data_IF_554333237694
#
_entry.id   IF_554333237694
#
_cell.length_a   1.000
_cell.length_b   1.000
_cell.length_c   1.000
_cell.angle_alpha   90.00
_cell.angle_beta   90.00
_cell.angle_gamma   90.00
#
_symmetry.space_group_name_H-M   'P 1'
#
loop_
_entity.id
_entity.type
_entity.pdbx_description
1 polymer ?
#
# COMPACT_ATOMS: atom_id res chain seq x y z
N UNK A 1 18.77 -10.23 0.85
CA UNK A 1 17.49 -11.18 1.20
C UNK A 1 16.34 -11.43 0.94
N UNK A 2 15.90 -10.57 -0.48
CA UNK A 2 14.64 -10.76 -0.79
C UNK A 2 14.27 -11.59 -2.28
N UNK A 3 15.75 -12.07 -2.90
CA UNK A 3 15.53 -13.18 -3.63
C UNK A 3 15.33 -14.63 -3.05
N UNK A 4 15.49 -14.66 -1.61
CA UNK A 4 15.27 -15.86 -1.22
C UNK A 4 14.16 -16.29 -0.74
N UNK A 5 12.75 -15.57 -0.69
CA UNK A 5 11.21 -15.80 0.16
C UNK A 5 10.61 -15.74 -0.60
N UNK A 6 10.60 -15.88 -2.40
CA UNK A 6 9.80 -15.97 -3.50
C UNK A 6 8.24 -14.54 -2.65
N UNK A 7 8.92 -13.09 -2.19
CA UNK A 7 8.39 -12.40 -1.87
C UNK A 7 8.73 -10.99 -2.94
N UNK A 8 7.67 -10.86 -3.90
CA UNK A 8 7.52 -9.36 -4.18
C UNK A 8 7.93 -8.02 -3.65
N UNK A 9 8.65 -7.17 -4.43
CA UNK A 9 8.55 -6.28 -3.59
C UNK A 9 7.91 -5.33 -3.84
N UNK A 10 8.14 -3.89 -2.85
CA UNK A 10 6.95 -3.27 -3.56
C UNK A 10 7.01 -2.41 -4.67
N UNK A 11 8.38 -2.24 -4.96
CA UNK A 11 8.65 -1.52 -6.49
C UNK A 11 8.14 -2.74 -7.65
N UNK A 12 8.21 -3.41 -7.24
CA UNK A 12 7.72 -4.55 -8.34
C UNK A 12 6.09 -4.88 -8.43
N UNK A 13 5.78 -4.28 -7.29
CA UNK A 13 4.03 -4.37 -7.61
C UNK A 13 3.87 -2.85 -8.40
N UNK A 14 4.64 -1.80 -7.71
CA UNK A 14 4.23 -0.51 -8.64
C UNK A 14 4.74 -0.23 -9.98
N UNK A 15 5.57 -1.44 -10.17
CA UNK A 15 6.02 -1.77 -11.84
C UNK A 15 5.10 -1.92 -12.26
N UNK A 16 4.50 -3.12 -12.01
CA UNK A 16 2.94 -3.73 -12.62
C UNK A 16 2.02 -2.81 -12.30
N UNK A 17 1.40 -2.59 -11.76
CA UNK A 17 0.23 -1.25 -11.61
C UNK A 17 0.75 -0.14 -13.02
N UNK A 18 2.16 0.54 -13.42
CA UNK A 18 2.41 1.28 -13.82
C UNK A 18 1.88 1.08 -15.36
N UNK A 19 2.63 -0.53 -15.86
CA UNK A 19 2.39 -1.30 -16.75
C UNK A 19 1.07 -1.77 -17.10
N UNK A 20 0.53 -1.67 -15.76
CA UNK A 20 -1.39 -2.29 -16.06
C UNK A 20 -1.72 -0.89 -16.35
N UNK A 21 -1.47 0.58 -16.87
CA UNK A 21 -1.98 1.60 -16.39
C UNK A 21 -2.95 1.71 -15.59
N UNK A 22 -2.90 1.14 -14.82
CA UNK A 22 -3.53 1.21 -13.06
C UNK A 22 -3.81 3.37 -12.72
N UNK A 23 -4.82 3.24 -12.53
CA UNK A 23 -4.77 4.95 -11.93
C UNK A 23 -4.43 5.03 -10.60
N UNK A 24 -4.81 4.01 -9.57
CA UNK A 24 -3.92 3.89 -8.13
C UNK A 24 -3.50 2.22 -8.15
N UNK A 25 -2.32 2.18 -6.95
CA UNK A 25 -1.98 0.76 -6.43
C UNK A 25 -2.66 0.79 -5.14
N UNK A 26 -2.98 0.09 -4.86
CA UNK A 26 -3.78 -0.52 -3.24
C UNK A 26 -2.29 -1.71 -2.48
N UNK A 27 -1.50 -1.03 -1.96
CA UNK A 27 -0.11 -2.42 -1.57
C UNK A 27 -0.70 -2.98 -0.34
N UNK A 28 -1.89 -4.12 -0.25
CA UNK A 28 -1.90 -4.81 1.16
C UNK A 28 -1.05 -5.79 1.28
N UNK A 29 -1.33 -6.56 2.76
CA UNK A 29 -0.37 -7.78 3.19
C UNK A 29 0.74 -7.39 3.26
N UNK A 30 1.17 -6.35 4.09
CA UNK A 30 2.71 -6.66 5.01
C UNK A 30 2.90 -8.23 5.36
N UNK A 31 3.68 -8.33 5.07
CA UNK A 31 4.37 -9.35 6.54
C UNK A 31 4.69 -8.35 7.61
N UNK A 32 3.56 -8.94 8.89
CA UNK A 32 3.73 -8.63 10.25
C UNK A 32 4.83 -8.79 10.63
N UNK A 33 6.10 -8.91 10.58
CA UNK A 33 7.60 -9.11 10.80
C UNK A 33 8.25 -7.78 10.75
N UNK A 34 8.01 -6.77 9.79
CA UNK A 34 8.15 -5.17 9.56
C UNK A 34 7.53 -4.26 10.06
N UNK A 35 8.12 -4.01 10.75
CA UNK A 35 8.22 -2.39 11.48
C UNK A 35 8.20 -1.23 10.67
N UNK A 36 8.91 -1.26 9.59
CA UNK A 36 9.26 -0.27 8.17
C UNK A 36 8.25 -0.07 7.55
N UNK A 37 6.79 -0.25 7.34
CA UNK A 37 6.06 -0.17 6.20
C UNK A 37 6.17 1.13 5.19
N UNK A 38 7.18 1.83 6.02
CA UNK A 38 6.89 3.21 5.67
C UNK A 38 7.77 3.32 3.88
N UNK A 39 9.40 2.60 4.41
CA UNK A 39 10.13 1.98 3.26
C UNK A 39 9.64 1.60 1.80
N UNK A 40 8.98 0.49 1.80
CA UNK A 40 7.97 -0.01 0.75
C UNK A 40 7.58 0.35 0.31
N UNK A 41 6.58 1.71 1.01
CA UNK A 41 5.63 2.94 0.38
C UNK A 41 6.41 3.87 -0.66
N UNK A 42 8.21 4.25 -0.40
CA UNK A 42 8.58 5.27 -0.18
C UNK A 42 9.30 4.66 -1.59
N UNK A 43 9.84 3.10 -1.80
CA UNK A 43 10.37 2.87 -3.02
C UNK A 43 9.16 2.31 -3.85
N UNK A 44 7.78 1.94 -3.63
CA UNK A 44 6.92 1.92 -4.48
C UNK A 44 6.39 3.10 -5.14
N UNK A 45 6.61 4.56 -4.49
CA UNK A 45 6.21 5.99 -4.35
C UNK A 45 7.22 6.22 -5.81
N UNK A 46 8.41 5.43 -5.44
CA UNK A 46 9.57 6.44 -6.66
C UNK A 46 9.24 5.73 -8.01
N UNK A 47 8.39 4.22 -8.41
CA UNK A 47 7.89 4.03 -9.57
C UNK A 47 6.70 4.40 -10.14
N UNK A 48 6.19 4.19 -8.79
CA UNK A 48 4.17 4.60 -9.05
C UNK A 48 3.97 5.73 -8.00
N UNK A 49 3.74 7.10 -8.41
CA UNK A 49 3.61 8.04 -7.27
C UNK A 49 2.19 8.02 -6.54
N UNK A 50 0.70 7.09 -7.42
CA UNK A 50 -0.48 6.89 -7.22
C UNK A 50 -0.42 4.91 -6.50
N UNK A 51 0.62 5.54 -5.28
CA UNK A 51 0.32 4.24 -4.25
C UNK A 51 0.13 4.64 -3.10
N UNK A 52 -0.67 3.71 -2.37
CA UNK A 52 -1.36 3.83 -1.12
C UNK A 52 -1.17 2.39 -0.20
N UNK A 53 -0.22 2.08 0.89
CA UNK A 53 -0.25 1.01 1.65
C UNK A 53 -1.82 0.70 2.39
N UNK A 54 -2.55 -0.06 2.16
CA UNK A 54 -3.24 -0.52 3.02
C UNK A 54 -3.29 -1.10 4.14
N UNK A 55 -4.05 0.01 5.24
CA UNK A 55 -3.77 -0.02 6.43
C UNK A 55 -5.26 -0.75 7.52
N UNK A 56 -5.33 -0.93 8.38
CA UNK A 56 -5.77 -1.77 9.26
C UNK A 56 -7.07 -0.92 9.35
N UNK A 57 -8.04 -1.42 9.30
CA UNK A 57 -9.34 -0.39 9.35
C UNK A 57 -9.46 0.67 8.24
N UNK A 58 -9.14 0.59 6.95
CA UNK A 58 -9.09 2.01 6.20
C UNK A 58 -9.89 1.58 5.52
N UNK A 59 -10.94 2.50 4.89
CA UNK A 59 -12.15 2.13 3.90
C UNK A 59 -11.24 3.06 2.75
N UNK A 60 -11.28 2.21 1.44
CA UNK A 60 -11.05 3.27 0.35
C UNK A 60 -12.02 3.23 -0.32
N UNK A 61 -12.35 4.12 -0.89
CA UNK A 61 -13.90 4.26 -1.82
C UNK A 61 -13.20 4.97 -2.61
N UNK A 62 -13.50 4.16 -3.73
CA UNK A 62 -13.25 4.56 -5.35
C UNK A 62 -14.51 5.30 -5.99
N UNK A 63 -13.91 6.92 -6.20
CA UNK A 63 -15.45 7.52 -6.85
C UNK A 63 -14.48 7.85 -8.48
N UNK A 64 -15.11 8.32 -9.32
CA UNK A 64 -15.33 8.74 -10.15
C UNK A 64 -13.80 9.90 -10.97
N UNK A 65 -13.77 10.52 -9.95
CA UNK A 65 -12.61 11.67 -9.55
C UNK A 65 -11.43 11.72 -9.13
N UNK A 66 -11.38 10.19 -8.28
CA UNK A 66 -10.50 10.39 -7.37
C UNK A 66 -10.93 8.49 -5.89
N UNK A 67 -9.87 8.06 -5.28
CA UNK A 67 -9.92 7.31 -4.05
C UNK A 67 -9.69 8.38 -3.10
N UNK A 68 -11.36 8.14 -2.12
CA UNK A 68 -11.55 8.80 -0.71
C UNK A 68 -10.98 7.42 0.32
N UNK A 69 -9.93 8.20 1.09
CA UNK A 69 -9.86 7.22 1.91
C UNK A 69 -10.47 7.50 3.43
N UNK A 70 -10.91 6.42 4.46
CA UNK A 70 -11.45 7.07 5.81
C UNK A 70 -10.98 6.00 6.41
N UNK A 71 -10.83 6.25 8.50
CA UNK A 71 -10.39 5.28 9.02
C UNK A 71 -11.45 5.07 9.49
N UNK A 72 -11.79 3.65 10.19
CA UNK A 72 -12.74 2.72 10.55
C UNK A 72 -12.51 2.51 11.65
N UNK A 73 -10.93 2.66 12.13
CA UNK A 73 -10.48 2.42 13.28
C UNK A 73 -11.44 3.02 14.78
N UNK A 74 -12.04 2.00 15.54
CA UNK A 74 -12.39 2.86 16.63
C UNK A 74 -11.11 3.71 17.22
N UNK A 75 -11.65 4.61 17.45
CA UNK A 75 -10.90 5.92 18.63
C UNK A 75 -10.57 4.81 19.52
N UNK A 76 -8.45 4.40 20.17
CA UNK A 76 -8.80 3.59 21.02
C UNK A 76 -9.18 4.56 22.05
N UNK A 77 -10.29 4.03 22.82
CA UNK A 77 -10.60 4.55 23.87
C UNK A 77 -9.57 3.40 24.72
N UNK A 78 -8.18 3.86 25.12
CA UNK A 78 -7.48 3.17 26.12
C UNK A 78 -7.73 3.72 27.24
N UNK A 79 -7.62 2.03 28.42
CA UNK A 79 -8.77 1.36 29.44
C UNK A 79 -7.18 1.77 29.95
#
# INVERSE_FOLDING_TARGET
RAKQTMHSTAAQAATVAKEAAAKHLLIGHYSARYADKSKFEEEAKAVFPNVFAARELYQYRLEHSGIKIKSLAPEKNEK
#
